data_IF_611035164949
#
_entry.id   IF_611035164949
#
_cell.length_a   1.000
_cell.length_b   1.000
_cell.length_c   1.000
_cell.angle_alpha   90.00
_cell.angle_beta   90.00
_cell.angle_gamma   90.00
#
_symmetry.space_group_name_H-M   'P 1'
#
loop_
_entity.id
_entity.type
_entity.pdbx_description
1 polymer ?
#
# COMPACT_ATOMS: atom_id res chain seq x y z
N UNK A 1 5.72 -9.45 9.49
CA UNK A 1 6.82 -9.26 8.95
C UNK A 1 7.65 -11.15 9.53
N UNK A 2 7.51 -10.61 10.67
CA UNK A 2 8.37 -12.36 11.06
C UNK A 2 8.24 -13.32 10.78
N UNK A 3 6.79 -14.10 10.38
CA UNK A 3 6.07 -15.48 10.55
C UNK A 3 6.11 -15.80 8.81
N UNK A 4 6.59 -14.73 7.68
CA UNK A 4 6.28 -15.09 6.50
C UNK A 4 7.73 -14.82 5.86
N UNK A 5 9.01 -14.78 6.57
CA UNK A 5 10.48 -14.87 5.94
C UNK A 5 10.86 -13.38 4.83
N UNK A 6 9.83 -12.38 5.15
CA UNK A 6 10.12 -11.27 4.89
C UNK A 6 11.44 -10.65 5.12
N UNK A 7 12.42 -10.26 4.16
CA UNK A 7 13.74 -9.57 4.20
C UNK A 7 13.31 -8.69 5.75
N UNK A 8 14.10 -8.12 6.62
CA UNK A 8 14.01 -7.25 7.88
C UNK A 8 14.20 -5.92 7.14
N UNK A 9 14.39 -5.68 6.52
CA UNK A 9 15.22 -4.67 5.50
C UNK A 9 14.01 -3.55 4.83
N UNK A 10 13.08 -4.73 4.71
CA UNK A 10 11.90 -4.50 3.21
C UNK A 10 10.80 -3.93 3.88
N UNK A 11 10.74 -3.57 5.73
CA UNK A 11 9.39 -3.27 6.28
C UNK A 11 8.42 -4.53 5.81
N UNK A 12 8.41 -5.04 5.20
CA UNK A 12 7.42 -5.78 4.84
C UNK A 12 6.22 -6.01 3.89
N UNK A 13 5.39 -6.35 3.39
CA UNK A 13 4.27 -5.86 2.47
C UNK A 13 3.97 -4.33 1.97
N UNK A 14 3.30 -3.92 3.24
CA UNK A 14 2.61 -2.92 2.80
C UNK A 14 4.08 -1.97 1.95
N UNK A 15 4.80 -1.80 3.01
CA UNK A 15 6.28 -0.85 2.99
C UNK A 15 6.60 -1.33 1.24
N UNK A 16 7.06 -2.61 0.98
CA UNK A 16 7.26 -2.97 -0.10
C UNK A 16 6.40 -2.29 -1.38
N UNK A 17 4.82 -2.44 -0.90
CA UNK A 17 4.01 -1.41 -2.24
C UNK A 17 4.59 0.02 -2.02
N UNK A 18 4.21 0.37 -0.91
CA UNK A 18 5.13 2.05 -0.83
C UNK A 18 6.37 2.82 -1.39
N UNK A 19 7.48 1.32 -1.31
CA UNK A 19 8.36 1.85 -1.77
C UNK A 19 8.73 1.64 -3.29
N UNK A 20 7.88 0.92 -4.24
CA UNK A 20 7.20 0.73 -5.51
C UNK A 20 6.41 1.63 -5.87
N UNK A 21 5.16 2.00 -5.09
CA UNK A 21 4.29 2.83 -5.03
C UNK A 21 3.15 2.16 -5.69
N UNK A 22 2.02 2.37 -5.34
CA UNK A 22 0.60 1.79 -5.54
C UNK A 22 -0.13 2.07 -6.92
N UNK A 23 0.53 2.96 -7.78
CA UNK A 23 0.57 2.96 -9.27
C UNK A 23 1.16 1.50 -10.19
N UNK A 24 2.33 1.65 -10.13
CA UNK A 24 3.51 0.34 -10.46
C UNK A 24 2.96 -0.51 -10.11
N UNK A 25 2.77 -0.92 -8.48
CA UNK A 25 1.79 -2.38 -8.32
C UNK A 25 0.86 -2.73 -8.78
N UNK A 26 -0.17 -1.57 -9.24
CA UNK A 26 -1.31 -2.23 -9.71
C UNK A 26 -1.01 -2.29 -11.10
N UNK A 27 -0.30 -1.66 -11.50
CA UNK A 27 0.29 -2.22 -13.00
C UNK A 27 0.42 -3.37 -13.61
N UNK A 28 1.62 -3.93 -12.59
CA UNK A 28 1.84 -5.38 -12.70
C UNK A 28 0.82 -6.25 -11.77
N UNK A 29 -0.05 -6.27 -10.83
CA UNK A 29 -1.27 -7.01 -10.46
C UNK A 29 -2.03 -7.28 -11.89
N UNK A 30 -2.47 -6.08 -12.71
CA UNK A 30 -2.92 -6.38 -13.50
C UNK A 30 -1.95 -7.13 -14.98
N UNK A 31 -0.94 -7.14 -15.12
CA UNK A 31 -0.68 -7.52 -15.76
C UNK A 31 -0.15 -9.13 -15.42
N UNK A 32 -0.27 -9.22 -14.19
CA UNK A 32 -0.64 -11.12 -13.23
C UNK A 32 -1.79 -11.53 -14.06
N UNK A 33 -2.59 -10.96 -13.66
CA UNK A 33 -3.92 -10.92 -13.78
C UNK A 33 -4.21 -11.49 -15.05
N UNK A 34 -3.58 -10.38 -16.02
CA UNK A 34 -4.05 -11.10 -17.32
C UNK A 34 -3.32 -12.15 -17.81
N UNK A 35 -2.09 -12.92 -17.39
CA UNK A 35 -1.63 -13.59 -17.69
C UNK A 35 -2.21 -15.27 -16.65
N UNK A 36 -2.23 -15.47 -15.70
CA UNK A 36 -2.63 -15.90 -14.57
C UNK A 36 -4.47 -16.11 -13.73
N UNK A 37 -4.76 -15.13 -14.20
CA UNK A 37 -6.54 -15.53 -13.77
C UNK A 37 -6.83 -14.38 -12.68
N UNK A 38 -8.25 -14.13 -12.14
CA UNK A 38 -8.56 -13.42 -11.32
C UNK A 38 -8.12 -13.53 -10.02
N UNK A 39 -7.00 -13.95 -9.17
CA UNK A 39 -6.26 -13.86 -8.34
C UNK A 39 -5.53 -12.89 -8.02
N UNK A 40 -4.57 -12.87 -8.95
CA UNK A 40 -4.08 -11.24 -9.31
C UNK A 40 -4.68 -10.08 -9.44
N UNK A 41 -5.67 -10.25 -8.81
CA UNK A 41 -6.96 -8.95 -9.49
C UNK A 41 -6.73 -7.88 -8.20
N UNK A 42 -6.06 -6.46 -8.48
CA UNK A 42 -6.04 -5.87 -7.39
C UNK A 42 -7.31 -5.18 -6.60
N UNK A 43 -6.80 -5.63 -5.10
CA UNK A 43 -7.76 -4.48 -4.37
C UNK A 43 -8.48 -2.99 -4.71
N UNK A 44 -10.11 -2.95 -4.93
CA UNK A 44 -10.28 -1.51 -4.85
C UNK A 44 -9.07 -0.72 -3.87
N UNK A 45 -9.05 -1.01 -2.95
CA UNK A 45 -8.47 -0.04 -1.85
C UNK A 45 -7.11 0.43 -2.54
N UNK A 46 -6.48 -0.65 -3.88
CA UNK A 46 -5.02 -0.46 -4.02
C UNK A 46 -5.33 0.41 -5.23
N UNK A 47 -6.59 0.10 -5.92
CA UNK A 47 -6.85 1.41 -6.97
C UNK A 47 -7.20 2.43 -6.74
N UNK A 48 -7.89 2.90 -5.41
CA UNK A 48 -7.78 4.09 -5.05
C UNK A 48 -6.58 4.71 -4.86
N UNK A 49 -5.88 4.13 -3.94
CA UNK A 49 -4.93 4.95 -3.76
C UNK A 49 -3.85 5.34 -5.01
N UNK A 50 -3.97 4.35 -6.11
CA UNK A 50 -3.21 4.37 -7.11
C UNK A 50 -3.57 5.98 -7.96
N UNK A 51 -5.12 5.98 -8.17
CA UNK A 51 -5.40 6.97 -8.64
C UNK A 51 -4.89 8.29 -8.07
N UNK A 52 -5.35 8.19 -6.82
CA UNK A 52 -4.88 9.50 -5.51
C UNK A 52 -3.67 9.85 -5.52
N UNK A 53 -2.39 8.85 -6.12
CA UNK A 53 -0.85 8.54 -5.31
C UNK A 53 -0.56 8.29 -3.48
N UNK A 54 -1.35 7.74 -2.73
CA UNK A 54 -1.18 7.51 -1.72
C UNK A 54 -0.55 6.61 -1.26
N UNK A 55 0.13 6.76 -0.02
CA UNK A 55 0.85 5.16 0.47
C UNK A 55 0.10 4.93 1.59
N UNK A 56 0.55 3.92 2.37
CA UNK A 56 -0.16 3.24 3.24
C UNK A 56 -0.01 4.14 4.53
N UNK A 57 1.57 4.60 4.29
CA UNK A 57 2.44 4.97 5.79
C UNK A 57 1.92 6.50 5.99
N UNK A 58 1.57 7.03 4.63
CA UNK A 58 0.50 8.14 4.78
C UNK A 58 -0.97 8.21 5.09
N UNK A 59 -1.77 7.45 4.59
CA UNK A 59 -3.27 6.58 4.71
C UNK A 59 -3.80 6.29 6.43
N UNK A 60 -2.62 5.40 6.50
CA UNK A 60 -3.06 4.96 7.74
C UNK A 60 -2.02 5.27 8.96
N UNK A 61 -1.49 6.74 8.81
CA UNK A 61 -0.49 7.00 9.45
C UNK A 61 -1.36 7.22 10.98
N UNK A 62 -1.11 6.35 12.27
CA UNK A 62 -1.56 6.54 13.67
C UNK A 62 -1.61 8.22 14.10
N UNK A 63 0.03 8.64 13.90
CA UNK A 63 0.22 9.89 14.30
C UNK A 63 -0.14 11.53 13.53
N UNK A 64 -0.69 10.86 12.83
CA UNK A 64 -1.27 12.21 12.08
C UNK A 64 -2.03 12.97 13.25
N UNK A 65 -1.70 13.93 13.70
CA UNK A 65 -2.15 14.84 14.85
C UNK A 65 -3.80 15.14 14.75
N UNK A 66 -4.64 14.17 15.51
CA UNK A 66 -6.11 14.95 15.38
C UNK A 66 -5.57 16.47 15.87
N UNK A 67 -6.35 17.59 16.11
CA UNK A 67 -6.33 18.66 15.73
C UNK A 67 -5.99 19.11 17.10
N UNK A 68 -4.79 19.67 17.59
CA UNK A 68 -4.42 20.28 18.62
C UNK A 68 -5.84 21.08 18.70
N UNK A 69 -6.30 20.95 19.67
CA UNK A 69 -7.51 21.97 19.98
C UNK A 69 -6.78 22.64 21.45
N UNK A 70 -6.48 23.87 21.11
CA UNK A 70 -5.83 24.74 21.91
C UNK A 70 -7.07 24.79 22.65
N UNK A 71 -6.51 24.52 24.22
CA UNK A 71 -7.44 24.69 25.52
C UNK A 71 -7.29 26.74 25.19
N UNK A 72 -7.91 27.37 25.14
CA UNK A 72 -8.05 28.93 25.68
C UNK A 72 -8.17 28.66 27.22
#
# INVERSE_FOLDING_TARGET
ILAFGFAPFTGGALSYIDGIGAKQFVKIAKALQKKYGAEFKAPKLLLDMAEKGETFYQRFDPYQKGEIKQAA
#
